data_IF_286425789629
#
_entry.id   IF_286425789629
#
_cell.length_a   1.000
_cell.length_b   1.000
_cell.length_c   1.000
_cell.angle_alpha   90.00
_cell.angle_beta   90.00
_cell.angle_gamma   90.00
#
_symmetry.space_group_name_H-M   'P 1'
#
loop_
_entity.id
_entity.type
_entity.pdbx_description
1 polymer ?
#
# COMPACT_ATOMS: atom_id res chain seq x y z
N UNK A 1 -79.55 35.63 1.97
CA UNK A 1 -78.60 34.22 2.64
C UNK A 1 -78.03 34.25 0.81
N UNK A 2 -77.11 34.49 0.44
CA UNK A 2 -75.76 33.97 1.19
C UNK A 2 -74.97 33.39 -0.34
N UNK A 3 -74.26 34.40 -1.26
CA UNK A 3 -73.75 34.02 -2.41
C UNK A 3 -72.17 34.10 -1.76
N UNK A 4 -70.82 33.10 -1.80
CA UNK A 4 -69.63 33.03 -2.23
C UNK A 4 -69.44 31.51 -2.56
N UNK A 5 -68.84 31.88 -4.02
CA UNK A 5 -68.03 30.72 -4.69
C UNK A 5 -66.70 31.82 -5.26
N UNK A 6 -65.73 32.16 -4.40
CA UNK A 6 -64.68 32.83 -4.90
C UNK A 6 -63.42 31.67 -4.14
N UNK A 7 -63.39 30.86 -3.95
CA UNK A 7 -62.13 30.11 -3.39
C UNK A 7 -61.25 29.17 -4.71
N UNK A 8 -61.23 28.98 -5.88
CA UNK A 8 -61.60 27.88 -6.80
C UNK A 8 -59.92 28.52 -7.80
N UNK A 9 -59.66 29.46 -7.97
CA UNK A 9 -58.85 30.16 -9.21
C UNK A 9 -57.38 30.23 -8.95
N UNK A 10 -57.01 30.23 -7.30
CA UNK A 10 -55.68 30.96 -6.86
C UNK A 10 -54.82 29.52 -6.78
N UNK A 11 -54.81 28.44 -7.66
CA UNK A 11 -53.81 27.47 -7.12
C UNK A 11 -52.69 26.89 -8.55
N UNK A 12 -53.42 27.27 -9.49
CA UNK A 12 -52.88 26.65 -11.10
C UNK A 12 -51.30 27.37 -10.95
N UNK A 13 -52.12 28.69 -10.70
CA UNK A 13 -50.41 29.21 -11.33
C UNK A 13 -48.87 29.21 -9.92
N UNK A 14 -49.39 29.29 -9.41
CA UNK A 14 -47.78 28.58 -8.58
C UNK A 14 -47.02 27.30 -9.11
N UNK A 15 -48.20 26.53 -9.53
CA UNK A 15 -47.30 24.67 -9.53
C UNK A 15 -46.51 25.09 -11.29
N UNK A 16 -46.77 25.68 -11.70
CA UNK A 16 -46.12 25.82 -13.15
C UNK A 16 -44.69 26.50 -12.91
N UNK A 17 -44.52 27.72 -12.04
CA UNK A 17 -43.67 28.54 -11.96
C UNK A 17 -42.61 27.46 -10.85
N UNK A 18 -42.45 26.74 -10.22
CA UNK A 18 -42.13 25.95 -9.11
C UNK A 18 -41.08 24.66 -10.14
N UNK A 19 -41.98 24.12 -10.85
CA UNK A 19 -41.42 23.09 -11.72
C UNK A 19 -40.09 23.36 -12.75
N UNK A 20 -40.53 24.67 -13.00
CA UNK A 20 -39.77 25.60 -14.31
C UNK A 20 -38.20 25.30 -13.65
N UNK A 21 -38.30 26.14 -12.32
CA UNK A 21 -37.84 26.67 -11.19
C UNK A 21 -36.67 25.38 -11.03
N UNK A 22 -36.78 24.47 -10.61
CA UNK A 22 -36.37 22.93 -10.11
C UNK A 22 -35.86 22.57 -11.72
N UNK A 23 -36.12 22.48 -12.62
CA UNK A 23 -35.49 21.82 -13.63
C UNK A 23 -34.60 22.54 -14.23
N UNK A 24 -34.13 23.74 -14.32
CA UNK A 24 -33.13 24.52 -14.68
C UNK A 24 -32.03 24.91 -13.97
N UNK A 25 -32.67 24.08 -12.21
CA UNK A 25 -31.26 24.07 -11.66
C UNK A 25 -31.13 22.90 -11.72
N UNK A 26 -31.54 21.75 -11.69
CA UNK A 26 -31.20 20.13 -11.78
C UNK A 26 -29.78 20.43 -13.07
N UNK A 27 -30.29 21.01 -14.03
CA UNK A 27 -29.21 20.98 -15.52
C UNK A 27 -28.23 21.72 -15.02
N UNK A 28 -28.53 22.97 -14.40
CA UNK A 28 -26.99 23.56 -14.46
C UNK A 28 -26.30 22.75 -13.02
N UNK A 29 -26.70 22.18 -12.15
CA UNK A 29 -25.71 21.01 -11.44
C UNK A 29 -25.15 20.01 -12.12
N UNK A 30 -25.65 19.52 -12.95
CA UNK A 30 -25.41 18.63 -14.64
C UNK A 30 -24.11 19.17 -15.01
N UNK A 31 -24.41 20.23 -15.70
CA UNK A 31 -23.22 20.75 -16.46
C UNK A 31 -22.14 21.38 -15.37
N UNK A 32 -22.32 21.87 -13.94
CA UNK A 32 -21.43 21.77 -12.91
C UNK A 32 -20.30 20.71 -12.79
N UNK A 33 -21.14 19.62 -12.51
CA UNK A 33 -20.42 18.42 -12.40
C UNK A 33 -19.95 18.00 -13.56
N UNK A 34 -20.07 17.58 -14.93
CA UNK A 34 -19.64 17.59 -16.22
C UNK A 34 -18.20 18.71 -15.87
N UNK A 35 -18.23 19.65 -15.44
CA UNK A 35 -17.17 20.49 -16.31
C UNK A 35 -16.50 20.26 -14.94
N UNK A 36 -16.48 19.73 -14.03
CA UNK A 36 -15.92 20.56 -12.75
C UNK A 36 -15.36 18.48 -12.85
N UNK A 37 -15.72 17.46 -13.43
CA UNK A 37 -15.25 16.40 -13.77
C UNK A 37 -14.15 15.91 -14.59
N UNK A 38 -14.07 16.89 -15.36
CA UNK A 38 -13.29 17.36 -16.35
C UNK A 38 -11.80 17.50 -16.07
N UNK A 39 -11.63 18.88 -15.27
CA UNK A 39 -10.74 19.25 -14.44
C UNK A 39 -10.02 18.03 -13.46
N UNK A 40 -10.53 17.44 -12.94
CA UNK A 40 -10.54 16.81 -12.03
C UNK A 40 -9.63 15.54 -12.24
N UNK A 41 -10.36 14.80 -13.39
CA UNK A 41 -9.85 13.64 -14.25
C UNK A 41 -8.20 13.90 -15.02
N UNK A 42 -8.15 15.65 -15.79
CA UNK A 42 -7.26 15.86 -16.20
C UNK A 42 -5.67 16.17 -15.24
N UNK A 43 -6.30 16.74 -13.57
CA UNK A 43 -5.26 17.10 -12.69
C UNK A 43 -5.02 15.45 -11.87
N UNK A 44 -5.87 14.70 -11.91
CA UNK A 44 -6.00 12.91 -11.79
C UNK A 44 -5.21 12.37 -12.35
N UNK A 45 -4.67 12.62 -14.09
CA UNK A 45 -4.43 12.51 -15.08
C UNK A 45 -2.66 12.61 -14.88
N UNK A 46 -2.19 14.26 -14.00
CA UNK A 46 -1.15 14.44 -14.26
C UNK A 46 -0.63 14.09 -13.15
N UNK A 47 -0.76 13.79 -12.06
CA UNK A 47 -0.57 13.34 -10.90
C UNK A 47 -0.54 11.60 -10.85
N UNK A 48 -1.31 10.49 -11.38
CA UNK A 48 -1.00 9.56 -11.84
C UNK A 48 0.31 9.16 -12.64
N UNK A 49 0.77 9.87 -13.60
CA UNK A 49 2.02 10.39 -14.04
C UNK A 49 3.10 10.30 -13.22
N UNK A 50 2.94 11.28 -12.05
CA UNK A 50 3.98 11.66 -11.29
C UNK A 50 4.22 10.20 -10.29
N UNK A 51 3.11 9.70 -10.02
CA UNK A 51 2.76 8.41 -8.80
C UNK A 51 3.70 7.19 -9.69
N UNK A 52 3.54 7.05 -11.27
CA UNK A 52 3.75 5.88 -11.50
C UNK A 52 5.51 6.16 -11.49
N UNK A 53 6.11 7.46 -12.03
CA UNK A 53 7.59 7.48 -12.39
C UNK A 53 8.24 6.95 -10.57
N UNK A 54 7.60 8.17 -9.47
CA UNK A 54 7.75 8.14 -8.18
C UNK A 54 7.96 6.21 -7.90
N UNK A 55 6.35 5.82 -7.96
CA UNK A 55 6.81 3.86 -8.01
C UNK A 55 7.62 3.12 -8.75
N UNK A 56 8.03 3.91 -9.62
CA UNK A 56 9.37 3.35 -10.46
C UNK A 56 10.52 3.14 -9.86
N UNK A 57 10.92 4.61 -9.10
CA UNK A 57 12.23 4.69 -8.90
C UNK A 57 12.00 4.07 -7.14
N UNK A 58 11.20 4.34 -6.51
CA UNK A 58 11.46 3.52 -5.28
C UNK A 58 11.20 2.21 -4.87
N UNK A 59 10.66 1.78 -5.93
CA UNK A 59 10.78 -0.19 -6.39
C UNK A 59 12.10 -0.40 -7.14
N UNK A 60 13.01 0.56 -7.66
CA UNK A 60 14.11 0.58 -7.86
C UNK A 60 15.31 -0.07 -6.52
N UNK A 61 14.73 1.33 -5.78
CA UNK A 61 16.08 1.57 -4.76
C UNK A 61 15.40 0.33 -3.37
N UNK A 62 14.13 -0.31 -3.62
CA UNK A 62 14.05 -1.26 -2.50
C UNK A 62 14.60 -2.38 -3.30
N UNK A 63 14.77 -2.33 -4.92
CA UNK A 63 15.60 -3.65 -5.54
C UNK A 63 17.04 -3.34 -4.99
N UNK A 64 17.35 -2.60 -5.00
CA UNK A 64 19.04 -2.26 -5.06
C UNK A 64 19.37 -2.76 -3.41
N UNK A 65 18.68 -1.66 -2.56
CA UNK A 65 18.80 -2.28 -0.98
C UNK A 65 18.34 -4.06 -1.09
N UNK A 66 17.71 -4.10 -1.64
CA UNK A 66 17.78 -5.76 -1.32
C UNK A 66 18.84 -7.18 -2.07
N UNK A 67 19.11 -6.50 -2.81
CA UNK A 67 20.01 -6.93 -4.03
C UNK A 67 22.12 -7.05 -3.08
N UNK A 68 21.86 -5.62 -2.29
CA UNK A 68 22.74 -5.53 -1.34
C UNK A 68 22.78 -6.16 -0.28
N UNK A 69 21.80 -6.49 0.62
CA UNK A 69 21.30 -6.85 1.95
C UNK A 69 21.37 -8.57 1.28
N UNK A 70 21.51 -9.33 -0.07
CA UNK A 70 21.33 -10.72 0.21
C UNK A 70 22.90 -10.85 -0.71
N UNK A 71 23.56 -9.80 -1.26
CA UNK A 71 24.94 -10.34 -1.43
C UNK A 71 25.73 -10.00 0.07
N UNK A 72 25.46 -8.68 0.65
CA UNK A 72 26.05 -9.23 2.33
C UNK A 72 26.10 -10.41 3.14
N UNK A 73 24.57 -10.72 2.78
CA UNK A 73 24.35 -12.32 3.69
C UNK A 73 25.04 -13.16 2.82
N UNK A 74 25.07 -13.14 1.37
CA UNK A 74 26.12 -14.38 0.74
C UNK A 74 27.74 -14.34 0.93
N UNK A 75 28.16 -12.94 1.17
CA UNK A 75 29.61 -12.58 1.57
C UNK A 75 29.95 -12.88 2.87
N UNK A 76 28.86 -12.75 4.07
CA UNK A 76 29.13 -13.37 4.91
C UNK A 76 29.06 -14.58 5.04
N UNK A 77 28.25 -15.56 4.92
CA UNK A 77 28.41 -16.94 4.88
C UNK A 77 29.47 -17.62 4.34
N UNK A 78 30.02 -16.96 2.91
CA UNK A 78 31.05 -17.57 2.49
C UNK A 78 32.35 -17.11 3.65
N UNK A 79 32.37 -15.77 4.34
CA UNK A 79 33.33 -15.44 5.30
C UNK A 79 33.14 -16.47 6.67
N UNK A 80 31.50 -17.09 7.06
CA UNK A 80 31.80 -18.39 8.15
C UNK A 80 32.41 -19.69 7.29
N UNK A 81 32.14 -20.04 6.30
CA UNK A 81 32.70 -21.40 6.06
C UNK A 81 34.17 -21.18 5.84
N UNK A 82 34.31 -20.22 5.32
CA UNK A 82 35.73 -20.27 5.37
C UNK A 82 36.74 -20.13 6.55
N UNK A 83 36.43 -19.16 7.57
CA UNK A 83 36.40 -19.14 8.92
C UNK A 83 36.56 -20.94 9.55
N UNK A 84 35.42 -21.37 9.44
CA UNK A 84 35.30 -22.61 9.89
C UNK A 84 35.96 -23.45 9.85
N UNK A 85 36.20 -23.61 8.07
CA UNK A 85 37.41 -24.31 7.30
C UNK A 85 39.04 -24.21 8.30
N UNK A 86 38.98 -22.69 8.21
CA UNK A 86 40.30 -22.29 8.97
C UNK A 86 40.09 -23.06 10.37
N UNK A 87 39.29 -22.52 11.32
CA UNK A 87 39.12 -23.18 12.73
C UNK A 87 39.83 -24.86 12.29
N UNK A 88 39.07 -25.42 11.75
CA UNK A 88 39.30 -26.70 11.64
C UNK A 88 40.42 -27.27 11.13
N UNK A 89 40.96 -26.92 10.19
CA UNK A 89 42.47 -26.73 9.46
C UNK A 89 43.21 -26.57 11.19
N UNK A 90 42.83 -25.50 11.67
CA UNK A 90 44.36 -25.09 12.84
C UNK A 90 44.53 -26.35 13.90
N UNK A 91 42.95 -27.02 13.99
CA UNK A 91 42.54 -27.63 14.98
C UNK A 91 42.71 -28.84 14.68
N UNK A 92 42.99 -29.65 13.60
CA UNK A 92 43.07 -31.03 12.92
C UNK A 92 44.13 -32.22 13.48
N UNK A 93 45.09 -31.72 14.01
CA UNK A 93 45.81 -32.51 14.06
C UNK A 93 46.18 -32.02 15.78
N UNK A 94 45.12 -31.37 16.64
CA UNK A 94 45.54 -31.11 17.87
C UNK A 94 44.11 -32.12 18.31
N UNK A 95 44.38 -31.91 20.21
CA UNK A 95 43.92 -32.69 21.12
C UNK A 95 42.21 -31.86 20.88
N UNK A 96 42.19 -30.76 20.45
CA UNK A 96 40.98 -30.18 20.65
C UNK A 96 40.22 -29.81 19.27
N UNK A 97 40.44 -31.25 18.43
CA UNK A 97 39.71 -31.36 17.57
C UNK A 97 37.85 -31.31 17.36
N UNK A 98 37.70 -32.18 18.83
CA UNK A 98 36.45 -32.53 18.68
C UNK A 98 35.75 -31.25 19.37
N UNK A 99 36.42 -30.62 20.42
CA UNK A 99 36.20 -29.20 21.17
C UNK A 99 35.77 -28.17 19.87
N UNK A 100 36.67 -28.04 18.76
CA UNK A 100 36.77 -27.08 17.68
C UNK A 100 35.12 -27.53 17.01
N UNK A 101 34.88 -28.88 16.69
CA UNK A 101 33.79 -29.09 15.87
C UNK A 101 32.63 -28.92 16.52
N UNK A 102 32.40 -29.26 17.80
CA UNK A 102 31.19 -28.81 18.39
C UNK A 102 30.86 -27.36 19.02
N UNK A 103 32.42 -26.55 18.62
CA UNK A 103 32.34 -25.27 19.04
C UNK A 103 31.73 -24.32 17.76
N UNK A 104 31.85 -25.11 16.50
CA UNK A 104 31.51 -24.30 15.31
C UNK A 104 29.76 -24.70 15.49
N UNK A 105 29.31 -25.72 15.33
CA UNK A 105 28.07 -26.22 15.30
C UNK A 105 27.45 -25.46 16.27
N UNK A 106 27.78 -25.14 17.64
CA UNK A 106 26.66 -24.01 18.57
C UNK A 106 26.92 -22.42 17.65
N UNK A 107 27.85 -22.27 17.03
CA UNK A 107 28.12 -20.76 16.50
C UNK A 107 27.24 -20.62 15.80
N UNK A 108 27.52 -21.88 14.36
CA UNK A 108 26.50 -21.61 13.79
C UNK A 108 24.93 -22.04 13.93
N UNK A 109 24.65 -22.55 15.08
CA UNK A 109 23.28 -23.25 15.49
C UNK A 109 22.88 -21.47 15.68
N UNK A 110 23.51 -20.87 16.53
CA UNK A 110 23.07 -19.57 17.28
C UNK A 110 22.85 -18.32 15.88
N UNK A 111 23.87 -18.52 15.05
CA UNK A 111 23.91 -17.44 14.05
C UNK A 111 22.45 -17.80 13.36
N UNK A 112 22.21 -19.18 13.10
CA UNK A 112 20.83 -19.65 12.63
C UNK A 112 19.63 -19.21 13.21
N UNK A 113 20.01 -19.43 14.20
CA UNK A 113 18.59 -18.68 14.93
C UNK A 113 18.47 -17.52 15.38
N UNK A 114 19.57 -16.64 15.36
CA UNK A 114 19.05 -15.34 15.51
C UNK A 114 18.99 -14.28 14.16
N UNK A 115 19.32 -15.12 13.13
CA UNK A 115 19.07 -14.69 11.20
C UNK A 115 17.46 -14.69 11.50
N UNK A 116 17.07 -16.56 11.57
CA UNK A 116 15.52 -16.76 11.90
C UNK A 116 15.09 -15.71 12.66
N UNK A 117 15.41 -15.82 13.69
CA UNK A 117 14.20 -15.02 14.16
C UNK A 117 14.25 -13.16 14.08
N UNK A 118 15.51 -12.63 13.38
CA UNK A 118 15.31 -11.47 12.81
C UNK A 118 14.37 -11.62 11.32
N UNK A 119 14.77 -12.43 11.01
CA UNK A 119 13.45 -12.90 9.46
C UNK A 119 11.86 -12.72 9.84
N UNK A 120 11.71 -13.94 11.29
CA UNK A 120 10.60 -13.79 11.18
C UNK A 120 10.05 -12.56 11.86
N UNK A 121 10.86 -11.78 12.79
CA UNK A 121 10.22 -10.42 13.19
C UNK A 121 10.07 -9.59 11.69
N UNK A 122 10.92 -9.18 10.95
CA UNK A 122 11.17 -8.76 9.71
C UNK A 122 9.48 -8.68 8.91
N UNK A 123 9.22 -10.30 8.75
CA UNK A 123 8.34 -10.79 8.01
C UNK A 123 6.50 -10.89 8.78
N UNK A 124 6.64 -10.24 9.97
CA UNK A 124 5.92 -10.57 10.49
C UNK A 124 5.14 -8.86 10.35
N UNK A 125 5.92 -7.85 10.14
CA UNK A 125 6.43 -6.51 10.20
C UNK A 125 5.89 -6.51 8.92
N UNK A 126 6.56 -7.32 7.62
CA UNK A 126 5.73 -6.78 6.45
C UNK A 126 4.12 -7.17 6.16
N UNK A 127 3.63 -8.37 6.71
CA UNK A 127 2.31 -8.30 6.67
C UNK A 127 1.32 -7.70 7.12
N UNK A 128 1.85 -6.61 7.97
CA UNK A 128 1.11 -5.51 8.66
C UNK A 128 1.30 -4.05 7.83
N UNK A 129 2.50 -4.06 7.24
CA UNK A 129 3.35 -2.86 6.43
C UNK A 129 1.81 -2.35 5.30
N UNK A 130 1.38 -3.37 4.76
CA UNK A 130 0.16 -3.06 3.68
C UNK A 130 -1.04 -3.41 4.03
N UNK A 131 -1.29 -3.54 5.63
CA UNK A 131 -2.81 -3.83 5.69
C UNK A 131 -3.73 -2.82 5.68
N UNK A 132 -3.03 -1.62 6.12
CA UNK A 132 -3.87 -0.46 6.35
C UNK A 132 -3.81 0.38 5.03
N UNK A 133 -3.10 0.24 3.79
CA UNK A 133 -3.14 0.75 2.56
C UNK A 133 -4.01 -0.08 2.00
N UNK A 134 -4.10 -1.51 2.06
CA UNK A 134 -5.23 -2.22 1.67
C UNK A 134 -6.38 -2.11 1.63
N UNK A 135 -6.62 -1.54 3.13
CA UNK A 135 -8.03 -1.67 3.78
C UNK A 135 -8.18 -0.17 3.36
N UNK A 136 -7.66 0.45 2.95
CA UNK A 136 -7.92 2.13 2.66
C UNK A 136 -8.48 1.94 1.32
N UNK A 137 -7.19 1.24 0.02
CA UNK A 137 -7.87 1.20 -1.32
C UNK A 137 -9.12 0.16 -1.50
N UNK A 138 -9.08 -0.36 -0.55
CA UNK A 138 -11.11 -1.42 -0.29
C UNK A 138 -12.21 -0.21 0.16
N UNK A 139 -11.94 0.74 0.94
CA UNK A 139 -12.52 1.36 1.66
C UNK A 139 -13.19 2.33 0.07
N UNK A 140 -11.53 2.39 -0.50
CA UNK A 140 -11.82 3.51 -1.81
C UNK A 140 -13.18 3.14 -2.84
N UNK A 141 -12.52 1.38 -3.36
CA UNK A 141 -12.84 1.01 -4.46
C UNK A 141 -14.59 0.77 -3.48
N UNK A 142 -14.81 0.70 -2.63
CA UNK A 142 -16.16 0.13 -2.38
C UNK A 142 -17.15 1.97 -2.24
N UNK A 143 -16.30 2.94 -2.64
CA UNK A 143 -17.02 4.16 -2.33
C UNK A 143 -17.27 4.23 -4.14
N UNK A 144 -16.14 4.10 -4.48
CA UNK A 144 -16.06 4.02 -6.00
C UNK A 144 -17.29 3.31 -6.74
N UNK A 145 -17.62 1.94 -6.28
CA UNK A 145 -19.05 1.25 -7.01
C UNK A 145 -20.40 1.65 -6.36
N UNK A 146 -20.02 2.89 -5.31
CA UNK A 146 -21.36 2.93 -4.92
C UNK A 146 -21.93 4.19 -5.37
N UNK A 147 -20.77 5.17 -6.27
CA UNK A 147 -20.79 6.15 -7.10
C UNK A 147 -21.44 5.89 -8.21
N UNK A 148 -21.25 4.66 -8.84
CA UNK A 148 -21.51 3.82 -10.37
C UNK A 148 -23.05 3.36 -10.11
#
# INVERSE_FOLDING_TARGET
MSSTPELRHRADGSIGADIHSSTVRILRIIHLLRSAGGDLLNQAGLHGRLAELEWTIEKRRLADMLAAVVLAAAALLCMMIFAGVLVLALSWDTAYRTASIIGLIAVYAIALGLAWQRLAKRSAQGSNAFSATRAELEADLALLKHQL
#
